data_IF_809914997928
#
_entry.id   IF_809914997928
#
_cell.length_a   1.000
_cell.length_b   1.000
_cell.length_c   1.000
_cell.angle_alpha   90.00
_cell.angle_beta   90.00
_cell.angle_gamma   90.00
#
_symmetry.space_group_name_H-M   'P 1'
#
loop_
_entity.id
_entity.type
_entity.pdbx_description
1 polymer ?
#
# COMPACT_ATOMS: atom_id res chain seq x y z
N UNK A 1 -0.79 -23.86 -17.28
CA UNK A 1 0.07 -24.42 -16.26
C UNK A 1 -0.60 -22.74 -15.15
N UNK A 2 -1.35 -23.27 -14.42
CA UNK A 2 -1.41 -22.87 -12.81
C UNK A 2 -0.32 -22.09 -12.27
N UNK A 3 -0.26 -20.27 -12.29
CA UNK A 3 0.93 -19.75 -12.25
C UNK A 3 0.67 -19.85 -10.72
N UNK A 4 1.93 -20.05 -9.53
CA UNK A 4 1.86 -19.91 -8.48
C UNK A 4 1.45 -18.10 -8.05
N UNK A 5 0.36 -17.97 -7.51
CA UNK A 5 0.21 -16.31 -6.47
C UNK A 5 1.43 -16.26 -5.76
N UNK A 6 2.63 -15.35 -5.66
CA UNK A 6 3.47 -15.82 -4.87
C UNK A 6 2.87 -14.78 -3.81
N UNK A 7 1.84 -15.11 -2.89
CA UNK A 7 1.07 -14.82 -1.86
C UNK A 7 1.59 -14.74 -0.61
N UNK A 8 3.01 -15.12 -0.53
CA UNK A 8 3.84 -14.81 0.89
C UNK A 8 4.58 -14.06 1.04
N UNK A 9 5.04 -13.18 0.03
CA UNK A 9 6.08 -12.54 0.41
C UNK A 9 5.64 -10.46 0.25
N UNK A 10 4.45 -10.70 0.71
CA UNK A 10 3.84 -9.40 0.38
C UNK A 10 4.31 -8.56 1.94
N UNK A 11 4.00 -9.00 3.17
CA UNK A 11 3.65 -8.40 4.18
C UNK A 11 4.91 -7.17 4.94
N UNK A 12 5.86 -7.91 4.34
CA UNK A 12 7.14 -7.22 4.15
C UNK A 12 7.15 -6.08 3.55
N UNK A 13 7.02 -6.12 2.43
CA UNK A 13 6.91 -4.98 1.18
C UNK A 13 6.13 -3.99 1.49
N UNK A 14 4.74 -4.40 1.88
CA UNK A 14 3.75 -3.81 2.39
C UNK A 14 4.14 -2.69 3.93
N UNK A 15 4.67 -3.75 4.75
CA UNK A 15 5.25 -2.58 6.08
C UNK A 15 6.48 -1.42 5.38
N UNK A 16 7.12 -1.72 4.38
CA UNK A 16 7.81 -0.85 3.88
C UNK A 16 7.60 0.44 2.89
N UNK A 17 6.20 -0.15 2.77
CA UNK A 17 5.80 0.95 2.18
C UNK A 17 4.89 1.90 2.74
N UNK A 18 4.87 0.88 3.89
CA UNK A 18 3.59 2.34 4.65
C UNK A 18 4.60 3.24 5.73
N UNK A 19 5.92 2.40 5.65
CA UNK A 19 6.84 3.56 6.39
C UNK A 19 7.18 4.51 5.64
N UNK A 20 7.28 4.29 3.90
CA UNK A 20 7.91 5.63 2.85
C UNK A 20 6.59 6.24 2.65
N UNK A 21 5.19 5.73 3.38
CA UNK A 21 4.00 6.75 2.91
C UNK A 21 3.88 7.69 4.48
N UNK A 22 3.49 8.68 3.67
CA UNK A 22 3.38 9.48 4.68
C UNK A 22 1.93 10.20 4.76
N UNK A 23 1.55 10.93 5.57
CA UNK A 23 -0.25 11.80 5.61
C UNK A 23 -0.30 12.60 4.04
N UNK A 24 1.19 12.89 3.43
CA UNK A 24 0.91 13.48 2.58
C UNK A 24 0.92 13.00 0.93
N UNK A 25 0.09 12.97 -0.09
CA UNK A 25 -0.28 12.56 -1.37
C UNK A 25 1.36 12.24 -2.00
N UNK A 26 1.77 10.80 -2.53
CA UNK A 26 2.48 10.31 -2.97
C UNK A 26 2.34 9.96 -4.31
N UNK A 27 2.65 10.08 -5.31
CA UNK A 27 2.47 9.28 -6.77
C UNK A 27 2.75 7.88 -6.90
N UNK A 28 2.30 7.08 -7.40
CA UNK A 28 2.29 5.74 -7.29
C UNK A 28 3.76 5.33 -7.94
N UNK A 29 4.60 5.96 -8.82
CA UNK A 29 6.08 5.87 -8.99
C UNK A 29 6.90 6.82 -8.34
N UNK A 30 6.60 7.74 -7.54
CA UNK A 30 7.73 7.83 -6.09
C UNK A 30 8.08 6.30 -5.08
N UNK A 31 6.83 5.88 -4.86
CA UNK A 31 6.46 4.95 -4.38
C UNK A 31 7.21 3.68 -4.53
N UNK A 32 6.90 3.34 -5.99
CA UNK A 32 7.56 2.54 -6.64
C UNK A 32 9.50 2.54 -6.30
N UNK A 33 10.13 3.98 -6.57
CA UNK A 33 11.15 4.37 -6.75
C UNK A 33 11.67 4.31 -5.26
N UNK A 34 10.72 4.58 -4.25
CA UNK A 34 11.25 4.25 -3.12
C UNK A 34 11.67 3.00 -2.19
N UNK A 35 10.45 1.80 -2.98
CA UNK A 35 10.40 0.41 -2.40
C UNK A 35 11.48 -0.02 -2.86
N UNK A 36 11.71 0.44 -4.49
CA UNK A 36 12.89 -0.59 -5.29
C UNK A 36 12.15 -1.28 -6.01
N UNK A 37 11.06 -1.69 -6.09
CA UNK A 37 9.67 -3.01 -6.28
C UNK A 37 9.23 -2.62 -7.74
N UNK A 38 8.39 -3.39 -8.35
CA UNK A 38 7.98 -3.47 -9.87
C UNK A 38 6.52 -2.63 -9.96
N UNK A 39 6.06 -1.99 -10.81
CA UNK A 39 4.95 -0.78 -10.25
C UNK A 39 3.49 -2.09 -10.30
N UNK A 40 3.37 -3.12 -10.90
CA UNK A 40 2.33 -4.16 -10.73
C UNK A 40 2.00 -4.61 -9.26
N UNK A 41 3.75 -4.57 -8.60
CA UNK A 41 3.61 -5.32 -7.52
C UNK A 41 3.27 -4.14 -6.35
N UNK A 42 3.53 -2.74 -6.11
CA UNK A 42 3.02 -1.70 -5.60
C UNK A 42 1.83 -1.57 -6.26
N UNK A 43 1.16 -1.86 -7.18
CA UNK A 43 -0.17 -1.36 -7.25
C UNK A 43 -1.24 -2.56 -6.31
N UNK A 44 -0.54 -3.85 -6.35
CA UNK A 44 -1.43 -4.60 -5.64
C UNK A 44 -1.13 -4.54 -4.54
N UNK A 45 -0.19 -4.13 -3.51
CA UNK A 45 0.00 -3.90 -2.19
C UNK A 45 -0.70 -2.72 -1.94
N UNK A 46 -0.48 -1.92 -2.51
CA UNK A 46 -1.43 -0.21 -2.25
C UNK A 46 -3.17 -0.37 -2.26
N UNK A 47 -3.94 -1.83 -3.06
CA UNK A 47 -4.83 -2.19 -3.30
C UNK A 47 -5.21 -3.00 -2.02
N UNK A 48 -3.77 -4.04 -1.63
CA UNK A 48 -4.57 -4.30 -0.02
C UNK A 48 -4.38 -3.73 0.92
N UNK A 49 -3.41 -2.87 1.00
CA UNK A 49 -3.24 -1.63 2.28
C UNK A 49 -4.90 -0.70 2.16
N UNK A 50 -5.44 -0.23 1.13
CA UNK A 50 -6.64 0.05 0.71
C UNK A 50 -7.56 -0.47 0.96
N UNK A 51 -7.71 -2.00 0.89
CA UNK A 51 -8.75 -2.83 1.54
C UNK A 51 -8.38 -3.07 3.30
N UNK A 52 -7.33 -2.68 3.77
CA UNK A 52 -7.00 -3.24 5.28
C UNK A 52 -6.98 -1.57 5.53
N UNK A 53 -7.96 -0.57 4.70
CA UNK A 53 -7.47 0.80 5.71
C UNK A 53 -6.53 2.18 6.07
N UNK A 54 -5.57 1.03 5.56
CA UNK A 54 -4.39 1.89 5.80
C UNK A 54 -3.73 2.70 4.65
N UNK A 55 -4.10 2.71 3.77
CA UNK A 55 -3.82 3.37 2.88
C UNK A 55 -5.20 3.97 1.99
N UNK A 56 -5.26 5.33 1.09
CA UNK A 56 -5.81 5.60 -0.06
C UNK A 56 -6.21 6.49 -0.97
N UNK A 57 -6.45 6.06 -2.48
CA UNK A 57 -5.60 6.87 -3.47
C UNK A 57 -6.80 8.15 -3.03
N UNK A 58 -6.04 9.13 -3.90
CA UNK A 58 -6.53 10.58 -3.48
C UNK A 58 -6.63 11.29 -4.89
N UNK A 59 -6.33 10.69 -6.03
CA UNK A 59 -6.82 10.73 -7.38
C UNK A 59 -5.51 10.84 -8.21
N UNK A 60 -5.32 11.07 -9.24
CA UNK A 60 -4.15 11.20 -10.37
C UNK A 60 -3.04 9.93 -9.78
N UNK A 61 -3.58 8.57 -9.19
CA UNK A 61 -2.84 8.23 -8.67
C UNK A 61 -1.85 8.19 -7.84
N UNK A 62 -2.37 9.29 -7.04
CA UNK A 62 -1.40 9.44 -5.56
C UNK A 62 -2.44 8.70 -4.46
N UNK A 63 -1.34 8.35 -3.92
CA UNK A 63 -1.64 7.44 -2.16
C UNK A 63 -1.67 8.72 -1.32
N UNK A 64 -1.98 8.48 -0.42
CA UNK A 64 -2.00 9.06 1.08
C UNK A 64 -1.96 7.90 2.32
N UNK A 65 -1.16 7.66 2.83
CA UNK A 65 -0.93 7.08 4.63
C UNK A 65 -2.19 7.38 5.35
N UNK A 66 -3.31 6.41 5.21
CA UNK A 66 -3.85 6.32 6.47
C UNK A 66 -3.51 5.69 8.16
N UNK A 67 -3.33 6.87 9.04
CA UNK A 67 -3.38 6.44 10.34
C UNK A 67 -4.09 5.34 10.46
N UNK A 68 -4.03 4.04 10.95
CA UNK A 68 -4.95 3.41 11.84
C UNK A 68 -5.89 3.45 12.92
N UNK A 69 -6.94 4.43 12.56
CA UNK A 69 -7.82 4.82 13.30
C UNK A 69 -8.07 3.68 13.71
N UNK A 70 -7.79 2.72 15.06
CA UNK A 70 -8.31 2.08 15.59
C UNK A 70 -9.57 1.87 15.58
N UNK A 71 -10.71 1.29 14.78
CA UNK A 71 -11.94 1.03 15.05
C UNK A 71 -12.21 0.33 16.77
N UNK A 72 -12.16 1.56 17.54
CA UNK A 72 -13.11 0.91 18.61
C UNK A 72 -14.38 1.28 18.10
N UNK A 73 -15.07 -0.03 17.77
CA UNK A 73 -16.13 -0.43 18.24
C UNK A 73 -16.48 -0.25 19.60
N UNK A 74 -16.71 1.21 19.79
CA UNK A 74 -17.06 1.31 21.26
C UNK A 74 -18.60 1.83 20.85
N UNK A 75 -19.78 0.21 21.04
CA UNK A 75 -20.58 0.41 21.87
C UNK A 75 -21.70 -1.10 21.79
#
# INVERSE_FOLDING_TARGET
>A
VPMPLPVEANDDAESVLLVNLNDEPRHIDDIRRSADIPIASVSSMLTMLELKGQVRQVGCMHYVRLREVSQVYGN
#
